data_IF_349359817290
#
_entry.id   IF_349359817290
#
_cell.length_a   1.000
_cell.length_b   1.000
_cell.length_c   1.000
_cell.angle_alpha   90.00
_cell.angle_beta   90.00
_cell.angle_gamma   90.00
#
_symmetry.space_group_name_H-M   'P 1'
#
loop_
_entity.id
_entity.type
_entity.pdbx_description
1 polymer ?
#
# COMPACT_ATOMS: atom_id res chain seq x y z
N UNK A 1 5.81 -36.30 -8.53
CA UNK A 1 4.61 -34.72 -9.43
C UNK A 1 5.24 -33.63 -9.87
N UNK A 2 6.44 -33.49 -10.93
CA UNK A 2 6.79 -32.87 -11.83
C UNK A 2 6.40 -31.44 -12.26
N UNK A 3 6.89 -30.40 -11.82
CA UNK A 3 6.83 -29.06 -12.62
C UNK A 3 6.06 -28.22 -11.78
N UNK A 4 7.09 -27.53 -10.58
CA UNK A 4 7.41 -26.77 -10.32
C UNK A 4 8.60 -26.17 -10.62
N UNK A 5 7.80 -25.06 -12.07
CA UNK A 5 9.35 -24.87 -12.52
C UNK A 5 9.96 -23.39 -11.52
N UNK A 6 10.74 -23.37 -11.04
CA UNK A 6 11.00 -22.39 -10.43
C UNK A 6 11.50 -21.14 -10.47
N UNK A 7 11.16 -19.99 -10.18
CA UNK A 7 10.44 -18.90 -10.53
C UNK A 7 12.15 -18.64 -11.58
N UNK A 8 13.39 -18.72 -10.93
CA UNK A 8 14.57 -18.41 -10.92
C UNK A 8 14.47 -19.16 -12.65
N UNK A 9 14.08 -20.14 -13.23
CA UNK A 9 14.20 -20.90 -14.15
C UNK A 9 13.32 -20.25 -15.59
N UNK A 10 12.28 -19.36 -15.18
CA UNK A 10 11.44 -18.77 -15.55
C UNK A 10 12.08 -17.39 -16.12
N UNK A 11 12.57 -17.29 -15.26
CA UNK A 11 13.65 -15.71 -14.92
C UNK A 11 14.88 -15.71 -16.28
N UNK A 12 15.54 -16.95 -16.08
CA UNK A 12 16.52 -17.28 -17.06
C UNK A 12 15.65 -17.34 -18.61
N UNK A 13 14.81 -17.74 -18.66
CA UNK A 13 13.55 -18.20 -20.22
C UNK A 13 13.28 -16.88 -20.04
N UNK A 14 12.86 -15.62 -19.42
CA UNK A 14 12.42 -14.90 -19.73
C UNK A 14 13.90 -13.64 -20.24
N UNK A 15 14.66 -14.31 -20.01
CA UNK A 15 15.92 -13.41 -20.13
C UNK A 15 16.71 -13.95 -21.44
N UNK A 16 16.50 -14.72 -22.27
CA UNK A 16 16.83 -15.76 -23.11
C UNK A 16 15.80 -15.31 -24.58
N UNK A 17 14.85 -14.54 -24.31
CA UNK A 17 13.81 -13.94 -24.89
C UNK A 17 13.39 -12.09 -24.72
N UNK A 18 14.50 -11.79 -24.09
CA UNK A 18 14.51 -10.60 -24.03
C UNK A 18 15.50 -10.03 -24.98
N UNK A 19 15.19 -8.62 -25.63
CA UNK A 19 16.17 -8.25 -26.62
C UNK A 19 17.08 -8.03 -26.31
N UNK A 20 17.16 -7.33 -25.05
CA UNK A 20 18.93 -6.76 -24.45
C UNK A 20 18.80 -7.51 -23.23
N UNK A 21 19.79 -9.07 -23.10
CA UNK A 21 19.71 -9.54 -21.59
C UNK A 21 20.22 -8.96 -20.74
N UNK A 22 20.82 -7.93 -21.19
CA UNK A 22 21.81 -7.25 -19.89
C UNK A 22 20.62 -5.82 -19.12
N UNK A 23 19.69 -5.46 -20.07
CA UNK A 23 18.61 -4.58 -19.99
C UNK A 23 17.76 -5.23 -18.93
N UNK A 24 17.55 -5.07 -17.29
CA UNK A 24 16.65 -5.04 -16.60
C UNK A 24 14.60 -5.07 -17.08
N UNK A 25 15.05 -4.07 -17.73
CA UNK A 25 13.40 -3.78 -18.41
C UNK A 25 13.04 -4.49 -19.64
N UNK A 26 13.89 -4.63 -20.75
CA UNK A 26 13.45 -5.86 -21.11
C UNK A 26 13.39 -7.39 -21.02
N UNK A 27 14.57 -7.69 -19.61
CA UNK A 27 14.05 -8.75 -19.49
C UNK A 27 12.64 -8.83 -18.31
N UNK A 28 11.84 -8.11 -17.89
CA UNK A 28 11.19 -7.48 -17.27
C UNK A 28 9.91 -7.91 -18.53
N UNK A 29 9.98 -7.04 -19.41
CA UNK A 29 9.16 -7.03 -20.49
C UNK A 29 8.76 -8.49 -20.72
N UNK A 30 9.84 -9.41 -21.57
CA UNK A 30 10.36 -10.85 -21.83
C UNK A 30 9.17 -11.83 -20.85
N UNK A 31 9.55 -11.18 -19.51
CA UNK A 31 8.52 -12.16 -17.99
C UNK A 31 7.16 -11.83 -18.10
N UNK A 32 6.54 -10.97 -18.66
CA UNK A 32 5.40 -10.18 -18.83
C UNK A 32 4.44 -11.43 -20.09
N UNK A 33 5.10 -10.95 -21.31
CA UNK A 33 5.06 -12.10 -21.84
C UNK A 33 4.62 -13.15 -21.63
N UNK A 34 5.83 -13.89 -21.07
CA UNK A 34 5.63 -15.14 -20.70
C UNK A 34 4.36 -15.74 -19.76
N UNK A 35 4.08 -14.63 -18.85
CA UNK A 35 2.83 -14.71 -17.34
C UNK A 35 1.37 -14.84 -17.91
N UNK A 36 1.48 -14.59 -19.70
CA UNK A 36 0.34 -14.22 -20.54
C UNK A 36 -0.06 -15.63 -21.00
N UNK A 37 0.74 -16.76 -21.01
CA UNK A 37 0.94 -18.14 -21.25
C UNK A 37 -0.25 -18.88 -20.64
N UNK A 38 -1.35 -19.61 -20.43
CA UNK A 38 -2.34 -20.22 -19.76
C UNK A 38 -1.35 -21.27 -19.18
N UNK A 39 -0.95 -21.34 -17.29
CA UNK A 39 -0.68 -22.58 -16.70
C UNK A 39 0.66 -22.40 -16.02
N UNK A 40 0.84 -21.20 -15.54
CA UNK A 40 2.24 -20.56 -14.51
C UNK A 40 2.42 -19.98 -13.72
N UNK A 41 3.17 -19.87 -12.23
CA UNK A 41 3.59 -19.27 -11.26
C UNK A 41 3.50 -18.12 -11.78
N UNK A 42 2.56 -17.23 -12.26
CA UNK A 42 3.18 -16.09 -12.74
C UNK A 42 3.58 -14.86 -12.23
N UNK A 43 2.69 -15.11 -11.10
CA UNK A 43 3.17 -14.47 -9.63
C UNK A 43 4.31 -13.96 -9.17
N UNK A 44 4.98 -14.95 -9.42
CA UNK A 44 6.52 -15.74 -8.44
C UNK A 44 7.34 -15.11 -9.62
N UNK A 45 7.40 -15.35 -10.68
CA UNK A 45 8.33 -14.61 -11.88
C UNK A 45 8.44 -13.32 -12.06
N UNK A 46 7.06 -12.48 -12.06
CA UNK A 46 6.98 -10.99 -12.30
C UNK A 46 7.35 -10.44 -10.95
N UNK A 47 7.14 -11.00 -9.32
CA UNK A 47 8.04 -10.40 -8.10
C UNK A 47 9.21 -10.88 -8.25
N UNK A 48 9.88 -12.13 -8.94
CA UNK A 48 11.03 -11.59 -9.30
C UNK A 48 12.35 -10.41 -10.28
N UNK A 49 11.26 -10.89 -11.16
CA UNK A 49 11.86 -10.30 -12.47
C UNK A 49 11.75 -8.38 -11.96
N UNK A 50 10.52 -8.00 -10.94
CA UNK A 50 11.10 -6.72 -10.17
C UNK A 50 11.74 -6.01 -9.50
N UNK A 51 11.76 -7.48 -8.70
CA UNK A 51 13.05 -7.35 -7.87
C UNK A 51 14.08 -7.21 -7.95
N UNK A 52 14.49 -7.82 -9.63
CA UNK A 52 16.23 -8.07 -9.93
C UNK A 52 16.28 -6.13 -11.17
N UNK A 53 14.87 -5.97 -11.43
CA UNK A 53 15.16 -4.37 -11.89
C UNK A 53 14.87 -3.27 -11.05
N UNK A 54 14.94 -3.38 -9.83
CA UNK A 54 14.98 -2.65 -9.16
C UNK A 54 16.03 -2.86 -8.41
N UNK A 55 16.69 -4.06 -8.04
CA UNK A 55 17.99 -4.25 -7.85
C UNK A 55 19.23 -3.33 -8.49
N UNK A 56 19.17 -3.63 -9.87
CA UNK A 56 19.76 -2.89 -11.23
C UNK A 56 19.54 -1.44 -11.34
N UNK A 57 18.44 -0.98 -10.52
CA UNK A 57 18.45 0.56 -10.70
C UNK A 57 17.21 1.42 -11.30
N UNK A 58 16.27 0.69 -11.84
CA UNK A 58 15.45 0.96 -12.52
C UNK A 58 14.09 1.75 -11.59
N UNK A 59 13.44 2.58 -12.04
CA UNK A 59 12.48 3.29 -11.32
C UNK A 59 11.61 2.93 -11.34
N UNK A 60 10.97 3.17 -10.64
CA UNK A 60 9.03 3.06 -10.19
C UNK A 60 8.17 2.87 -11.40
N UNK A 61 8.51 4.38 -11.99
CA UNK A 61 7.96 5.01 -13.33
C UNK A 61 8.30 3.91 -14.43
N UNK A 62 9.75 3.53 -14.70
CA UNK A 62 9.84 2.85 -15.67
C UNK A 62 9.29 1.44 -15.58
N UNK A 63 9.67 0.88 -14.36
CA UNK A 63 8.72 -0.58 -14.34
C UNK A 63 7.12 -0.70 -14.17
N UNK A 64 6.60 0.53 -13.90
CA UNK A 64 5.12 1.03 -14.15
C UNK A 64 4.56 0.69 -16.10
N UNK A 65 5.49 1.64 -16.84
CA UNK A 65 4.90 1.75 -17.87
C UNK A 65 5.75 0.78 -18.59
N UNK A 66 6.27 -0.30 -18.32
CA UNK A 66 6.29 -1.91 -18.67
C UNK A 66 5.32 -2.71 -18.55
N UNK A 67 4.79 -2.85 -17.53
CA UNK A 67 3.84 -3.65 -16.83
C UNK A 67 2.65 -3.01 -16.99
N UNK A 68 2.17 -1.94 -17.69
CA UNK A 68 1.28 -1.54 -18.42
C UNK A 68 0.23 -1.38 -17.62
N UNK A 69 0.49 -1.26 -16.65
CA UNK A 69 -0.65 -1.18 -15.52
C UNK A 69 -0.75 0.63 -14.90
N UNK A 70 -1.79 1.36 -15.18
CA UNK A 70 -1.87 2.58 -14.63
C UNK A 70 -1.61 2.57 -13.16
N UNK A 71 -0.30 3.32 -12.56
CA UNK A 71 -0.03 3.44 -11.15
C UNK A 71 -0.61 3.40 -10.34
N UNK A 72 -1.59 2.69 -9.78
CA UNK A 72 -2.46 2.12 -8.63
C UNK A 72 -1.76 0.95 -8.36
N UNK A 73 -1.68 -0.17 -8.83
CA UNK A 73 -1.31 -1.79 -9.03
C UNK A 73 0.28 -1.86 -8.22
N UNK A 74 1.19 -1.58 -8.99
CA UNK A 74 2.36 -1.44 -9.21
C UNK A 74 3.04 -0.95 -7.64
N UNK A 75 2.22 0.60 -7.60
CA UNK A 75 2.37 0.94 -5.69
C UNK A 75 1.97 0.15 -5.02
N UNK A 76 1.04 -0.31 -4.84
CA UNK A 76 0.52 -1.15 -3.62
C UNK A 76 0.84 -2.78 -3.78
N UNK A 77 1.31 -3.05 -4.28
CA UNK A 77 1.97 -4.29 -4.23
C UNK A 77 3.29 -4.45 -4.27
N UNK A 78 4.59 -3.42 -4.21
CA UNK A 78 5.86 -3.09 -4.21
C UNK A 78 6.58 -2.15 -3.27
N UNK A 79 5.27 -1.32 -2.72
CA UNK A 79 5.69 -0.59 -1.68
C UNK A 79 6.56 -1.12 -0.04
N UNK A 80 7.45 -0.17 -0.07
CA UNK A 80 8.23 -1.28 0.95
C UNK A 80 7.22 -1.02 2.28
N UNK A 81 7.57 -2.03 2.95
CA UNK A 81 6.39 -2.11 4.59
C UNK A 81 6.62 -0.90 5.48
N UNK A 82 7.44 -0.30 5.23
CA UNK A 82 7.47 0.79 6.02
C UNK A 82 6.54 2.06 5.40
N UNK A 83 6.07 2.10 4.55
CA UNK A 83 5.01 3.29 3.79
C UNK A 83 4.08 2.68 4.37
N UNK A 84 3.51 1.06 4.03
CA UNK A 84 2.15 0.98 4.86
C UNK A 84 2.12 0.28 6.36
N UNK A 85 2.86 0.73 7.08
CA UNK A 85 3.21 0.54 8.55
C UNK A 85 2.53 2.13 8.64
N UNK A 86 3.24 3.00 8.14
CA UNK A 86 3.10 4.54 8.76
C UNK A 86 1.08 4.84 8.47
N UNK A 87 0.73 4.58 6.94
CA UNK A 87 -0.33 4.50 6.98
C UNK A 87 -1.46 3.42 7.57
N UNK A 88 -0.68 2.73 8.08
CA UNK A 88 -2.01 1.95 9.17
C UNK A 88 -1.63 2.22 10.77
N UNK A 89 -0.61 2.81 11.12
CA UNK A 89 -0.74 3.99 11.97
C UNK A 89 -1.39 5.26 12.30
N UNK A 90 -1.52 5.95 11.16
CA UNK A 90 -2.32 7.36 10.82
C UNK A 90 -3.20 7.15 10.68
N UNK A 91 -4.32 5.43 10.30
CA UNK A 91 -5.33 5.40 10.10
C UNK A 91 -5.85 5.05 11.86
N UNK A 92 -5.14 4.23 12.74
CA UNK A 92 -5.10 3.61 14.22
C UNK A 92 -5.19 5.10 15.13
N UNK A 93 -4.57 6.42 14.63
CA UNK A 93 -4.44 7.41 15.08
C UNK A 93 -5.78 8.04 15.10
N UNK A 94 -6.20 8.45 13.84
CA UNK A 94 -7.43 8.46 13.68
C UNK A 94 -8.36 8.32 13.68
N UNK A 95 -8.38 6.59 14.14
CA UNK A 95 -9.81 5.97 14.35
C UNK A 95 -9.78 6.07 16.12
N UNK A 96 -7.86 6.48 16.76
CA UNK A 96 -8.31 6.54 18.19
C UNK A 96 -8.52 7.89 18.63
N UNK A 97 -8.58 9.07 17.82
CA UNK A 97 -8.83 10.59 18.33
C UNK A 97 -10.20 10.92 18.24
N UNK A 98 -10.39 11.82 19.16
CA UNK A 98 -11.99 12.55 19.53
C UNK A 98 -12.57 12.64 17.84
N UNK A 99 -13.60 12.66 17.52
CA UNK A 99 -14.48 12.33 16.27
C UNK A 99 -14.67 13.92 15.82
N UNK A 100 -14.38 14.78 16.70
CA UNK A 100 -14.61 16.01 16.30
C UNK A 100 -13.61 17.11 16.49
N UNK A 101 -12.87 17.57 17.23
CA UNK A 101 -11.48 18.19 17.34
C UNK A 101 -9.74 17.02 16.49
N UNK A 102 -10.30 15.60 16.81
CA UNK A 102 -9.60 14.94 15.57
C UNK A 102 -7.77 14.79 16.67
N UNK A 103 -8.12 15.57 17.60
CA UNK A 103 -7.07 15.63 19.19
C UNK A 103 -6.92 13.51 19.56
N UNK A 104 -5.88 13.09 19.55
CA UNK A 104 -5.60 11.63 19.69
C UNK A 104 -5.57 11.58 21.53
N UNK A 105 -5.93 10.21 22.00
CA UNK A 105 -6.00 10.24 23.39
C UNK A 105 -4.50 10.73 24.09
N UNK A 106 -4.04 11.14 24.88
CA UNK A 106 -2.96 11.16 25.68
C UNK A 106 -3.10 11.57 27.20
N UNK A 107 -1.93 12.11 27.90
CA UNK A 107 -1.74 12.08 29.54
C UNK A 107 -2.95 13.27 29.78
N UNK A 108 -3.11 13.98 29.12
CA UNK A 108 -3.59 15.40 28.93
C UNK A 108 -5.21 15.59 28.34
N UNK A 109 -5.67 14.68 27.45
CA UNK A 109 -6.70 14.31 26.78
C UNK A 109 -8.12 12.95 27.30
N UNK A 110 -8.66 13.43 28.10
CA UNK A 110 -9.37 12.26 28.62
C UNK A 110 -10.53 12.30 27.71
N UNK A 111 -10.97 10.97 27.78
CA UNK A 111 -11.72 10.54 25.81
C UNK A 111 -12.89 9.62 26.52
N UNK A 112 -14.28 10.02 26.59
CA UNK A 112 -15.68 9.34 26.61
C UNK A 112 -15.67 8.66 25.12
N UNK A 113 -15.93 7.30 25.58
CA UNK A 113 -16.29 6.57 24.56
C UNK A 113 -17.90 5.81 24.48
N UNK A 114 -18.51 6.28 23.39
CA UNK A 114 -19.77 5.31 22.75
C UNK A 114 -19.52 5.22 22.00
N UNK A 115 -20.54 3.83 21.20
CA UNK A 115 -20.80 3.05 20.17
C UNK A 115 -20.37 3.86 19.21
N UNK A 116 -20.94 5.41 18.66
CA UNK A 116 -20.50 5.33 17.13
C UNK A 116 -19.40 6.82 17.29
N UNK A 117 -18.75 6.37 18.77
CA UNK A 117 -17.61 7.14 18.17
C UNK A 117 -16.80 7.55 19.49
N UNK A 118 -15.82 8.90 19.60
CA UNK A 118 -15.01 9.25 20.48
C UNK A 118 -15.23 11.24 20.99
N UNK A 119 -15.44 11.47 22.00
CA UNK A 119 -15.47 12.75 22.52
C UNK A 119 -14.40 13.11 23.41
N UNK A 120 -13.25 14.00 23.41
CA UNK A 120 -12.42 14.40 24.33
C UNK A 120 -13.16 15.29 25.29
N UNK A 121 -12.84 15.54 26.58
CA UNK A 121 -13.16 16.33 27.76
C UNK A 121 -13.14 17.82 27.33
N UNK A 122 -12.67 18.29 26.59
CA UNK A 122 -12.34 19.57 26.14
C UNK A 122 -13.98 20.14 24.89
N UNK A 123 -13.84 18.99 23.98
CA UNK A 123 -15.27 18.93 23.24
C UNK A 123 -16.44 18.97 23.70
N UNK A 124 -16.35 18.02 24.95
CA UNK A 124 -17.62 17.61 26.07
C UNK A 124 -18.15 19.18 26.85
N UNK A 125 -16.98 20.04 27.24
CA UNK A 125 -17.15 20.94 27.78
C UNK A 125 -17.72 21.78 26.62
N UNK A 126 -17.54 22.17 25.63
CA UNK A 126 -18.04 23.03 24.62
C UNK A 126 -19.34 22.63 23.96
N UNK A 127 -19.81 21.14 23.78
CA UNK A 127 -20.74 20.94 23.91
C UNK A 127 -22.03 21.25 24.66
N UNK A 128 -21.41 20.89 26.30
CA UNK A 128 -21.98 21.23 27.38
C UNK A 128 -22.71 23.13 27.17
N UNK A 129 -21.74 24.00 26.97
CA UNK A 129 -21.91 25.43 26.65
C UNK A 129 -23.07 25.65 25.30
N UNK A 130 -22.86 25.21 24.35
CA UNK A 130 -23.57 25.58 23.36
C UNK A 130 -24.94 25.28 23.55
N UNK A 131 -25.22 23.75 23.79
CA UNK A 131 -26.70 23.39 24.60
C UNK A 131 -27.14 24.27 25.62
N UNK A 132 -26.70 24.35 26.59
CA UNK A 132 -26.79 25.47 27.67
C UNK A 132 -27.21 26.64 27.65
N UNK A 133 -26.56 27.25 25.75
CA UNK A 133 -26.85 28.86 25.30
C UNK A 133 -28.05 29.13 24.28
N UNK A 134 -28.19 27.28 23.72
CA UNK A 134 -29.21 27.12 23.34
C UNK A 134 -30.66 27.10 23.94
N UNK A 135 -30.62 26.70 25.64
CA UNK A 135 -32.18 26.72 26.12
C UNK A 135 -32.09 27.75 26.40
N UNK A 136 -30.98 28.91 26.58
CA UNK A 136 -31.51 30.18 27.44
C UNK A 136 -31.88 31.11 26.17
N UNK A 137 -32.05 30.65 24.87
CA UNK A 137 -32.60 31.41 23.93
C UNK A 137 -34.25 31.10 23.43
N UNK A 138 -34.37 29.93 24.17
CA UNK A 138 -35.85 29.43 23.73
C UNK A 138 -36.63 29.62 25.07
#
# INVERSE_FOLDING_TARGET
MVCAMEASELLERARSRATDPEDPLEVLSAAIVLCGEPGGEADALLDLAVRRAREAGASWTAIGERLGYVRRSARRRFTPAFAHRHLVNRRKKREAACSFCRRPPGPRVHMVHGEGGRICDKCVALAGDIVAGLARRR
#
